data_IF_461838795859
#
_entry.id   IF_461838795859
#
_cell.length_a   1.000
_cell.length_b   1.000
_cell.length_c   1.000
_cell.angle_alpha   90.00
_cell.angle_beta   90.00
_cell.angle_gamma   90.00
#
_symmetry.space_group_name_H-M   'P 1'
#
loop_
_entity.id
_entity.type
_entity.pdbx_description
1 polymer ?
#
# COMPACT_ATOMS: atom_id res chain seq x y z
N UNK A 1 51.95 14.79 31.57
CA UNK A 1 50.88 14.99 32.32
C UNK A 1 50.34 16.29 32.23
N UNK A 2 49.33 15.18 30.88
CA UNK A 2 48.45 16.50 30.26
C UNK A 2 47.28 15.54 29.26
N UNK A 3 46.37 14.28 29.93
CA UNK A 3 45.86 13.56 29.08
C UNK A 3 44.92 12.88 29.76
N UNK A 4 43.82 13.88 30.72
CA UNK A 4 42.71 13.24 31.37
C UNK A 4 41.06 14.55 31.17
N UNK A 5 41.44 15.23 30.08
CA UNK A 5 40.46 15.58 30.25
C UNK A 5 39.29 16.36 29.15
N UNK A 6 39.04 14.86 28.02
CA UNK A 6 38.09 14.69 26.80
C UNK A 6 37.37 13.58 26.43
N UNK A 7 37.20 12.69 27.45
CA UNK A 7 35.77 12.11 27.48
C UNK A 7 34.42 12.15 27.88
N UNK A 8 34.62 13.64 28.48
CA UNK A 8 32.79 13.97 29.26
C UNK A 8 32.15 14.76 28.54
N UNK A 9 32.21 15.45 27.50
CA UNK A 9 31.34 15.93 26.74
C UNK A 9 30.42 15.82 25.56
N UNK A 10 30.72 14.48 24.82
CA UNK A 10 30.08 13.61 23.94
C UNK A 10 28.71 12.79 25.07
N UNK A 11 28.75 12.74 26.46
CA UNK A 11 27.56 12.51 26.55
C UNK A 11 25.98 12.85 27.25
N UNK A 12 26.50 13.86 27.29
CA UNK A 12 25.46 14.84 27.73
C UNK A 12 24.27 15.90 26.57
N UNK A 13 25.22 15.37 25.53
CA UNK A 13 24.37 16.20 24.00
C UNK A 13 23.55 14.63 23.55
N UNK A 14 23.68 13.96 23.97
CA UNK A 14 22.62 12.44 23.64
C UNK A 14 21.53 12.36 24.26
N UNK A 15 21.70 13.16 25.64
CA UNK A 15 20.36 12.82 26.49
C UNK A 15 19.68 14.50 26.70
N UNK A 16 19.97 15.34 25.91
CA UNK A 16 18.89 15.84 26.29
C UNK A 16 18.23 15.81 25.20
N UNK A 17 18.49 15.70 24.30
CA UNK A 17 17.34 15.47 22.99
C UNK A 17 16.59 14.59 23.00
N UNK A 18 16.72 13.49 24.14
CA UNK A 18 15.36 12.25 24.52
C UNK A 18 14.86 12.62 25.17
N UNK A 19 14.98 13.70 26.27
CA UNK A 19 14.12 13.99 27.42
C UNK A 19 13.27 15.32 27.03
N UNK A 20 13.55 16.33 25.71
CA UNK A 20 12.60 17.20 24.96
C UNK A 20 11.50 16.50 24.19
N UNK A 21 12.05 15.21 24.00
CA UNK A 21 10.79 14.54 23.02
C UNK A 21 9.44 13.95 23.98
N UNK A 22 9.86 13.72 25.36
CA UNK A 22 8.85 12.89 26.30
C UNK A 22 8.17 14.27 26.65
N UNK A 23 8.66 15.54 26.69
CA UNK A 23 8.26 16.75 27.07
C UNK A 23 6.96 17.49 26.07
N UNK A 24 6.86 17.09 25.21
CA UNK A 24 6.31 17.44 24.23
C UNK A 24 4.71 16.64 24.46
N UNK A 25 4.50 15.08 24.57
CA UNK A 25 3.66 14.69 24.79
C UNK A 25 3.02 14.79 26.17
N UNK A 26 3.41 15.21 27.19
CA UNK A 26 3.03 15.29 28.52
C UNK A 26 1.22 15.94 28.68
N UNK A 27 1.56 17.02 27.85
CA UNK A 27 -0.66 17.17 27.80
C UNK A 27 -1.28 16.23 26.83
N UNK A 28 -2.26 15.39 27.51
CA UNK A 28 -3.53 14.66 27.05
C UNK A 28 -2.86 13.63 25.87
N UNK A 29 -1.49 13.52 26.00
CA UNK A 29 -1.69 11.84 24.92
C UNK A 29 -2.47 10.55 25.72
N UNK A 30 -3.17 10.37 25.77
CA UNK A 30 -3.63 8.73 25.89
C UNK A 30 -2.88 7.60 25.78
N UNK A 31 -2.80 7.00 26.71
CA UNK A 31 -1.67 5.74 26.88
C UNK A 31 -1.48 4.81 25.63
N UNK A 32 -1.86 5.35 24.63
CA UNK A 32 -1.67 4.15 23.57
C UNK A 32 -1.24 4.76 22.03
N UNK A 33 -0.29 5.96 22.25
CA UNK A 33 0.06 6.58 21.15
C UNK A 33 1.73 6.03 21.61
N UNK A 34 1.94 4.75 20.75
CA UNK A 34 3.26 4.18 20.40
C UNK A 34 4.30 5.03 19.59
N UNK A 35 4.79 6.32 19.81
CA UNK A 35 5.71 7.02 18.69
C UNK A 35 7.25 5.90 19.15
N UNK A 36 7.26 4.52 17.93
CA UNK A 36 8.41 4.07 18.14
C UNK A 36 9.25 4.42 17.20
N UNK A 37 10.21 5.59 17.70
CA UNK A 37 11.39 6.23 16.89
C UNK A 37 12.56 4.50 16.97
N UNK A 38 12.64 4.19 15.66
CA UNK A 38 13.92 2.92 15.74
C UNK A 38 14.77 3.91 14.38
N UNK A 39 15.91 3.99 14.71
CA UNK A 39 17.05 4.09 13.79
C UNK A 39 16.57 3.89 12.32
N UNK A 40 16.84 4.40 10.84
CA UNK A 40 16.56 3.47 9.73
C UNK A 40 18.30 3.27 9.96
N UNK A 41 18.71 4.00 10.33
CA UNK A 41 21.18 3.57 9.90
C UNK A 41 21.64 3.16 11.34
N UNK A 42 21.10 2.67 12.33
CA UNK A 42 21.94 2.00 13.06
C UNK A 42 22.60 0.62 11.94
N UNK A 43 23.34 -0.31 12.76
CA UNK A 43 23.68 -1.51 12.44
C UNK A 43 22.50 -2.85 12.68
N UNK A 44 22.64 -3.54 11.37
CA UNK A 44 21.24 -4.19 11.50
C UNK A 44 21.39 -5.19 12.40
N UNK A 45 20.56 -5.03 13.48
CA UNK A 45 20.03 -5.32 14.58
C UNK A 45 19.69 -6.90 14.36
N UNK A 46 20.08 -8.04 14.97
CA UNK A 46 19.34 -9.31 14.38
C UNK A 46 17.45 -9.34 13.93
N UNK A 47 16.89 -8.36 14.00
CA UNK A 47 15.80 -7.99 14.13
C UNK A 47 15.49 -6.65 13.04
N UNK A 48 16.68 -6.07 12.31
CA UNK A 48 16.88 -5.29 11.45
C UNK A 48 15.87 -4.06 11.67
N UNK A 49 14.65 -3.57 12.26
CA UNK A 49 13.98 -2.53 11.49
C UNK A 49 13.89 -1.10 12.52
N UNK A 50 14.29 -0.11 11.89
CA UNK A 50 14.22 1.15 12.76
C UNK A 50 13.31 2.10 11.44
N UNK A 51 12.32 2.10 11.93
CA UNK A 51 11.51 3.05 10.77
C UNK A 51 10.79 4.59 12.20
N UNK A 52 10.15 5.32 11.11
CA UNK A 52 9.84 6.18 12.19
C UNK A 52 8.04 5.92 11.94
N UNK A 53 7.48 5.09 12.66
CA UNK A 53 6.29 4.77 12.69
C UNK A 53 5.43 6.00 13.77
N UNK A 54 4.64 6.35 13.21
CA UNK A 54 3.65 6.87 14.37
C UNK A 54 2.46 5.57 14.20
N UNK A 55 1.95 4.86 14.49
CA UNK A 55 0.59 4.27 14.58
C UNK A 55 -0.26 5.11 15.05
N UNK A 56 -1.38 5.11 14.50
CA UNK A 56 -2.90 5.67 15.56
C UNK A 56 -3.78 4.44 15.98
N UNK A 57 -3.57 4.35 16.96
CA UNK A 57 -4.93 3.28 17.49
C UNK A 57 -6.28 3.54 16.56
N UNK A 58 -6.54 2.36 16.05
CA UNK A 58 -7.63 2.13 15.51
C UNK A 58 -9.33 3.11 15.42
N UNK A 59 -9.43 3.41 16.93
CA UNK A 59 -10.44 4.06 17.36
C UNK A 59 -9.56 5.49 18.20
N UNK A 60 -8.73 5.59 17.91
CA UNK A 60 -8.20 7.02 18.31
C UNK A 60 -8.33 7.87 17.19
N UNK A 61 -8.46 8.75 17.89
CA UNK A 61 -8.80 10.26 16.95
C UNK A 61 -7.49 11.47 17.34
N UNK A 62 -6.08 11.42 15.98
CA UNK A 62 -5.46 12.25 16.34
C UNK A 62 -5.65 13.65 16.02
N UNK A 63 -5.03 14.53 16.75
CA UNK A 63 -4.92 15.94 16.22
C UNK A 63 -4.50 16.37 15.60
N UNK A 64 -4.30 17.94 14.73
CA UNK A 64 -3.64 18.56 13.77
C UNK A 64 -1.95 18.00 14.05
N UNK A 65 -1.61 18.26 15.55
CA UNK A 65 -0.11 18.35 16.11
C UNK A 65 0.48 16.75 16.01
N UNK A 66 -0.56 15.61 16.11
CA UNK A 66 -0.28 13.97 15.74
C UNK A 66 -0.22 14.10 14.38
N UNK A 67 -0.94 14.15 13.81
CA UNK A 67 -1.28 14.27 11.70
C UNK A 67 0.54 14.80 11.52
N UNK A 68 0.54 16.02 12.14
CA UNK A 68 1.81 16.55 11.48
C UNK A 68 3.29 15.80 12.02
N UNK A 69 2.80 15.18 13.00
CA UNK A 69 4.41 13.93 13.47
C UNK A 69 4.10 13.06 12.38
N UNK A 70 3.07 12.43 12.36
CA UNK A 70 3.00 11.43 11.22
C UNK A 70 3.30 11.78 9.96
N UNK A 71 3.25 12.69 9.67
CA UNK A 71 3.69 13.54 8.36
C UNK A 71 4.98 13.18 8.11
N UNK A 72 5.88 14.29 9.51
CA UNK A 72 7.02 14.15 9.25
C UNK A 72 7.46 12.73 9.26
N UNK A 73 7.30 12.12 10.03
CA UNK A 73 7.51 11.11 9.99
C UNK A 73 7.91 10.55 8.75
N UNK A 74 7.09 10.30 8.28
CA UNK A 74 6.99 9.55 6.95
C UNK A 74 8.15 10.23 5.69
N UNK A 75 7.91 11.36 5.73
CA UNK A 75 9.21 11.66 4.91
C UNK A 75 10.57 11.59 5.63
N UNK A 76 10.79 11.56 6.60
CA UNK A 76 12.28 11.26 7.08
C UNK A 76 12.26 9.61 6.65
N UNK A 77 11.44 9.27 7.42
CA UNK A 77 11.57 7.71 6.63
C UNK A 77 11.48 7.23 4.59
N UNK A 78 11.27 8.10 4.14
CA UNK A 78 11.57 8.28 2.65
C UNK A 78 12.97 8.64 2.17
N UNK A 79 13.15 9.92 2.81
CA UNK A 79 14.78 10.87 2.81
C UNK A 79 15.64 9.23 3.05
N UNK A 80 15.60 8.65 4.13
CA UNK A 80 16.41 7.76 4.53
C UNK A 80 16.60 6.42 3.88
N UNK A 81 15.29 5.83 3.14
CA UNK A 81 15.34 5.00 2.11
C UNK A 81 16.12 5.28 0.98
N UNK A 82 15.99 6.57 0.61
CA UNK A 82 16.46 6.90 -1.01
C UNK A 82 17.92 7.24 -0.87
N UNK A 83 18.10 7.56 0.35
CA UNK A 83 19.77 8.09 1.09
C UNK A 83 20.59 6.80 1.13
N UNK A 84 20.25 5.91 1.38
CA UNK A 84 20.65 4.32 0.96
C UNK A 84 20.32 3.30 0.20
N UNK A 85 19.49 3.80 -1.10
CA UNK A 85 19.39 3.13 -1.93
C UNK A 85 18.56 1.93 -2.19
N UNK A 86 17.80 1.91 -0.92
CA UNK A 86 16.97 1.21 -0.67
C UNK A 86 15.13 1.70 -1.08
N UNK A 87 15.23 2.15 -2.69
CA UNK A 87 14.17 2.33 -2.96
C UNK A 87 14.49 2.00 -4.88
N UNK A 88 13.24 1.39 -5.34
CA UNK A 88 13.31 1.64 -6.71
C UNK A 88 12.08 2.49 -7.17
N UNK A 89 13.19 3.36 -8.45
CA UNK A 89 11.93 4.60 -8.21
C UNK A 89 11.86 5.03 -10.25
N UNK A 90 10.38 5.34 -9.99
CA UNK A 90 10.48 5.05 -11.72
C UNK A 90 10.38 6.73 -11.89
N UNK A 91 11.15 7.51 -13.22
CA UNK A 91 10.67 9.07 -12.95
C UNK A 91 9.14 8.90 -14.15
N UNK A 92 8.78 9.95 -14.18
CA UNK A 92 7.28 10.46 -15.26
C UNK A 92 8.25 10.19 -16.72
N UNK A 93 7.16 10.31 -17.50
CA UNK A 93 8.25 10.52 -19.41
C UNK A 93 7.66 11.52 -19.92
N UNK A 94 7.23 12.50 -19.20
CA UNK A 94 6.76 13.83 -19.35
C UNK A 94 4.82 13.79 -20.37
N UNK A 95 4.23 12.56 -20.36
CA UNK A 95 3.42 12.60 -21.12
C UNK A 95 2.31 12.65 -20.24
N UNK A 96 2.35 12.92 -18.90
CA UNK A 96 0.83 12.56 -18.43
C UNK A 96 -0.58 12.90 -18.24
N UNK A 97 -1.40 12.69 -18.36
CA UNK A 97 -2.44 12.53 -18.82
C UNK A 97 -3.11 13.68 -17.56
N UNK A 98 -3.93 15.03 -18.48
CA UNK A 98 -4.14 15.77 -18.34
C UNK A 98 -5.56 15.64 -17.43
N UNK A 99 -6.19 15.80 -16.49
CA UNK A 99 -7.74 15.70 -16.14
C UNK A 99 -8.08 17.02 -16.13
N UNK A 100 -9.85 17.28 -16.71
CA UNK A 100 -10.56 18.39 -16.27
C UNK A 100 -10.51 18.40 -14.58
N UNK A 101 -10.51 19.64 -14.21
CA UNK A 101 -11.23 19.46 -12.52
C UNK A 101 -12.33 21.12 -13.20
N UNK A 102 -13.39 20.65 -12.56
CA UNK A 102 -14.65 21.20 -12.13
C UNK A 102 -14.46 22.25 -10.71
N UNK A 103 -15.23 23.18 -10.52
CA UNK A 103 -15.89 24.19 -9.53
C UNK A 103 -15.83 23.06 -8.06
N UNK A 104 -15.48 22.76 -7.07
CA UNK A 104 -15.82 21.82 -6.94
C UNK A 104 -16.81 22.30 -5.62
N UNK A 105 -17.96 21.47 -5.61
CA UNK A 105 -19.64 21.73 -5.39
C UNK A 105 -19.23 22.05 -4.00
N UNK A 106 -19.83 22.27 -3.17
CA UNK A 106 -20.09 22.35 -1.82
C UNK A 106 -20.29 21.17 -0.83
N UNK A 107 -19.25 20.82 0.01
CA UNK A 107 -19.92 19.69 1.05
C UNK A 107 -19.28 20.17 2.13
N UNK A 108 -20.20 20.35 3.07
CA UNK A 108 -19.57 20.69 4.35
C UNK A 108 -19.19 19.77 4.94
N UNK A 109 -19.67 18.46 5.11
CA UNK A 109 -19.09 17.48 6.09
C UNK A 109 -18.01 17.12 5.36
N UNK A 110 -17.61 16.92 3.88
CA UNK A 110 -16.35 17.04 3.64
C UNK A 110 -15.26 17.86 3.54
N UNK A 111 -15.86 19.00 3.61
CA UNK A 111 -14.87 20.42 3.81
C UNK A 111 -14.31 20.09 5.25
N UNK A 112 -15.71 19.83 6.09
CA UNK A 112 -15.23 19.56 7.47
C UNK A 112 -13.77 18.74 7.97
N UNK A 113 -14.34 17.53 7.02
CA UNK A 113 -12.97 16.43 7.25
C UNK A 113 -11.80 16.85 6.82
N UNK A 114 -11.37 18.05 5.52
CA UNK A 114 -10.46 18.26 5.29
C UNK A 114 -9.64 19.45 6.35
N UNK A 115 -10.81 20.15 6.81
CA UNK A 115 -10.07 21.20 7.64
C UNK A 115 -10.19 20.73 9.46
N UNK A 116 -10.82 19.41 9.62
CA UNK A 116 -10.49 19.00 11.16
C UNK A 116 -10.22 17.81 11.15
N UNK A 117 -10.71 16.66 10.05
CA UNK A 117 -10.64 15.51 10.25
C UNK A 117 -9.42 14.93 9.99
N UNK A 118 -9.60 13.71 9.55
CA UNK A 118 -8.02 12.86 9.06
C UNK A 118 -8.15 12.68 7.60
N UNK A 119 -8.44 13.35 6.25
CA UNK A 119 -8.84 12.74 5.29
C UNK A 119 -7.59 13.95 4.80
N UNK A 120 -6.44 13.38 4.32
CA UNK A 120 -5.25 14.63 3.87
C UNK A 120 -5.79 14.82 2.76
N UNK A 121 -6.62 13.98 1.42
CA UNK A 121 -6.28 13.95 0.08
C UNK A 121 -8.01 13.19 -0.05
N UNK A 122 -8.65 14.02 -0.93
CA UNK A 122 -10.12 13.48 -1.40
C UNK A 122 -10.51 13.94 -2.79
N UNK A 123 -10.30 12.94 -4.18
CA UNK A 123 -10.62 13.17 -5.25
C UNK A 123 -11.82 12.26 -5.60
N UNK A 124 -12.79 12.87 -5.61
CA UNK A 124 -13.77 12.23 -7.05
C UNK A 124 -13.92 12.59 -8.56
N UNK A 125 -13.75 11.74 -9.22
CA UNK A 125 -13.85 11.20 -10.91
C UNK A 125 -15.13 10.95 -11.25
N UNK A 126 -15.32 11.77 -12.08
CA UNK A 126 -16.84 11.07 -12.64
C UNK A 126 -16.57 11.62 -14.69
N UNK A 127 -16.41 10.42 -15.39
CA UNK A 127 -16.35 10.54 -16.60
C UNK A 127 -15.72 11.30 -16.99
N UNK A 128 -14.33 11.48 -17.03
CA UNK A 128 -13.37 12.43 -17.52
C UNK A 128 -13.09 13.87 -16.55
N UNK A 129 -13.70 13.71 -15.40
CA UNK A 129 -13.60 15.07 -15.07
C UNK A 129 -13.11 14.86 -13.13
N UNK A 130 -12.33 15.69 -12.73
CA UNK A 130 -12.09 15.57 -11.43
C UNK A 130 -13.34 16.36 -10.85
N UNK A 131 -14.61 15.90 -9.90
CA UNK A 131 -15.77 16.69 -9.81
C UNK A 131 -15.37 17.39 -8.64
N UNK A 132 -14.61 16.73 -7.86
CA UNK A 132 -14.36 17.09 -6.23
C UNK A 132 -12.55 16.98 -6.23
N UNK A 133 -12.04 17.89 -5.63
CA UNK A 133 -10.04 18.34 -5.75
C UNK A 133 -10.12 18.92 -4.57
N UNK A 134 -9.88 17.80 -3.43
CA UNK A 134 -9.93 18.52 -1.58
C UNK A 134 -8.08 18.26 -1.76
N UNK A 135 -7.96 19.08 -0.68
CA UNK A 135 -7.08 18.41 0.16
C UNK A 135 -7.17 19.95 1.46
N UNK A 136 -6.50 19.32 3.03
CA UNK A 136 -6.37 20.45 3.92
C UNK A 136 -5.75 22.06 3.27
N UNK A 137 -6.42 22.71 4.16
CA UNK A 137 -5.70 24.25 3.67
C UNK A 137 -4.44 24.48 3.83
N UNK A 138 -4.10 25.24 3.17
CA UNK A 138 -2.48 25.31 4.16
C UNK A 138 -2.11 25.91 5.24
N UNK A 139 -1.10 25.90 6.55
CA UNK A 139 -1.02 26.61 7.48
C UNK A 139 -2.24 25.18 8.12
N UNK A 140 -2.61 24.25 8.05
CA UNK A 140 -3.17 23.09 8.83
C UNK A 140 -2.54 22.41 9.50
N UNK A 141 -1.12 21.93 8.85
CA UNK A 141 0.25 21.59 9.44
C UNK A 141 1.18 22.21 9.54
N UNK A 142 1.93 21.30 9.75
CA UNK A 142 3.88 21.94 9.90
C UNK A 142 4.21 22.30 8.60
N UNK A 143 3.98 21.09 7.41
CA UNK A 143 4.02 21.28 6.27
C UNK A 143 2.85 21.24 5.47
N UNK A 144 2.43 21.37 4.30
CA UNK A 144 1.57 21.52 3.66
C UNK A 144 1.48 20.65 2.98
N UNK A 145 -0.08 19.96 2.59
CA UNK A 145 -0.22 18.58 1.83
C UNK A 145 -0.52 19.25 0.50
N UNK A 146 0.26 19.29 -0.56
CA UNK A 146 -0.28 19.57 -2.01
C UNK A 146 -0.31 18.19 -2.83
N UNK A 147 0.00 18.39 -4.41
CA UNK A 147 -0.19 17.73 -5.50
C UNK A 147 0.91 16.72 -5.10
N UNK A 148 2.16 17.23 -4.79
CA UNK A 148 3.65 16.56 -4.95
C UNK A 148 3.44 15.90 -3.81
N UNK A 149 2.81 15.63 -2.60
CA UNK A 149 3.11 15.00 -1.63
C UNK A 149 2.92 13.56 -1.69
N UNK A 150 3.95 12.54 -1.13
CA UNK A 150 4.13 11.17 -1.52
C UNK A 150 3.44 10.62 -0.47
N UNK A 151 2.65 9.83 -0.78
CA UNK A 151 2.08 9.19 0.25
C UNK A 151 2.12 7.47 -0.01
N UNK A 152 2.63 6.96 1.38
CA UNK A 152 2.01 5.14 1.42
C UNK A 152 0.82 5.03 0.99
N UNK A 153 0.80 4.37 0.08
CA UNK A 153 -0.54 3.12 -0.33
C UNK A 153 -0.64 2.13 1.10
N UNK A 154 0.17 2.26 1.71
CA UNK A 154 0.18 0.48 2.05
C UNK A 154 -0.57 -0.09 1.44
N UNK A 155 -1.76 -0.97 2.08
CA UNK A 155 -2.21 -2.48 1.50
C UNK A 155 -2.46 -2.44 -0.12
N UNK A 156 -3.07 -0.81 -0.13
CA UNK A 156 -3.92 -0.63 -1.68
C UNK A 156 -2.40 -0.77 -2.82
N UNK A 157 -1.07 -0.58 -2.25
CA UNK A 157 0.14 -1.02 -2.95
C UNK A 157 -0.15 -3.11 -4.00
N UNK A 158 -1.07 -3.67 -2.85
CA UNK A 158 -0.84 -4.90 -3.15
C UNK A 158 -2.40 -5.06 -4.53
N UNK A 159 -2.74 -4.34 -4.73
CA UNK A 159 -3.49 -4.38 -5.83
C UNK A 159 -2.91 -3.52 -7.05
N UNK A 160 -1.93 -2.57 -7.25
CA UNK A 160 -1.48 -2.14 -7.96
C UNK A 160 0.17 -3.34 -8.52
N UNK A 161 0.49 -4.52 -7.67
CA UNK A 161 1.24 -5.41 -7.37
C UNK A 161 0.13 -6.44 -8.80
N UNK A 162 -1.05 -6.57 -8.25
CA UNK A 162 -1.95 -7.61 -9.61
C UNK A 162 -1.72 -6.46 -10.70
N UNK A 163 -2.48 -5.43 -10.79
CA UNK A 163 -2.35 -4.66 -12.34
C UNK A 163 -1.03 -4.92 -12.92
N UNK A 164 -0.04 -5.32 -12.29
CA UNK A 164 1.70 -4.96 -12.97
C UNK A 164 1.47 -6.94 -13.18
N UNK A 165 0.84 -7.68 -12.66
CA UNK A 165 0.92 -9.46 -12.74
C UNK A 165 0.11 -9.30 -14.09
N UNK A 166 -1.17 -8.58 -14.52
CA UNK A 166 -1.72 -8.54 -15.45
C UNK A 166 -1.50 -7.93 -17.00
N UNK A 167 -0.46 -6.78 -16.62
CA UNK A 167 0.54 -6.80 -17.82
C UNK A 167 1.71 -7.65 -17.92
N UNK A 168 2.25 -8.34 -16.90
CA UNK A 168 3.24 -9.30 -16.97
C UNK A 168 2.46 -10.51 -17.93
N UNK A 169 1.45 -11.04 -17.81
CA UNK A 169 0.43 -12.00 -18.61
C UNK A 169 0.71 -11.64 -19.32
N UNK A 170 -0.01 -9.96 -20.17
CA UNK A 170 -0.25 -10.29 -21.09
C UNK A 170 1.39 -9.43 -22.30
N UNK A 171 2.19 -9.57 -21.59
CA UNK A 171 3.72 -9.54 -22.69
C UNK A 171 4.34 -10.65 -22.23
N UNK A 172 3.42 -11.80 -21.96
CA UNK A 172 3.96 -13.28 -22.16
C UNK A 172 5.08 -13.67 -21.26
N UNK A 173 5.65 -12.90 -20.32
CA UNK A 173 6.27 -13.09 -19.22
C UNK A 173 5.67 -14.10 -18.23
N UNK A 174 4.33 -14.39 -17.60
CA UNK A 174 3.29 -15.59 -17.39
C UNK A 174 2.56 -15.55 -18.26
N UNK A 175 2.49 -17.09 -18.59
CA UNK A 175 1.42 -17.48 -19.04
C UNK A 175 -0.07 -17.19 -19.03
N UNK A 176 -0.47 -17.49 -17.56
CA UNK A 176 -1.35 -16.91 -17.10
C UNK A 176 -1.27 -16.49 -15.32
N UNK A 177 -2.63 -16.74 -14.86
CA UNK A 177 -3.29 -16.39 -13.70
C UNK A 177 -3.32 -17.81 -12.94
N UNK A 178 -3.22 -18.57 -13.57
CA UNK A 178 -3.55 -20.02 -13.59
C UNK A 178 -1.66 -20.86 -13.37
N UNK A 179 -1.01 -20.05 -13.83
CA UNK A 179 0.24 -20.68 -14.21
C UNK A 179 0.82 -20.85 -12.86
N UNK A 180 1.21 -22.21 -12.84
CA UNK A 180 2.46 -22.56 -11.42
C UNK A 180 3.42 -21.90 -10.73
N UNK A 181 3.59 -21.51 -9.80
CA UNK A 181 4.52 -21.16 -9.18
C UNK A 181 6.00 -22.16 -9.17
N UNK A 182 6.45 -21.90 -10.65
CA UNK A 182 7.91 -22.65 -10.76
C UNK A 182 9.25 -21.49 -10.51
N UNK A 183 9.15 -21.42 -9.85
CA UNK A 183 10.54 -20.43 -9.17
C UNK A 183 11.47 -21.15 -7.82
N UNK A 184 12.90 -21.43 -8.49
CA UNK A 184 13.53 -22.01 -7.51
C UNK A 184 14.13 -22.02 -6.14
N UNK A 185 13.85 -20.94 -5.74
CA UNK A 185 13.71 -20.07 -4.65
C UNK A 185 12.75 -20.68 -3.57
N UNK A 186 11.09 -20.82 -4.54
CA UNK A 186 10.41 -21.30 -3.46
C UNK A 186 10.17 -22.90 -3.58
N UNK A 187 10.74 -23.76 -4.33
CA UNK A 187 10.71 -24.73 -4.45
C UNK A 187 10.55 -26.07 -3.65
N UNK A 188 10.89 -25.50 -2.57
CA UNK A 188 10.86 -26.49 -1.05
C UNK A 188 9.81 -25.98 -0.46
N UNK A 189 9.19 -25.07 -1.07
CA UNK A 189 8.16 -24.16 0.01
C UNK A 189 6.50 -24.79 -0.03
N UNK A 190 5.23 -24.32 0.70
CA UNK A 190 3.83 -24.63 0.31
C UNK A 190 3.62 -24.17 -0.55
N UNK A 191 4.53 -22.98 -1.56
CA UNK A 191 3.99 -22.17 -2.74
C UNK A 191 4.28 -23.16 -4.12
N UNK A 192 5.60 -23.48 -3.72
CA UNK A 192 5.59 -24.04 -4.90
C UNK A 192 4.57 -25.43 -5.88
N UNK A 193 4.59 -24.93 -6.84
CA UNK A 193 3.45 -25.44 -7.89
C UNK A 193 2.36 -24.70 -7.66
N UNK A 194 1.95 -23.65 -6.70
CA UNK A 194 0.72 -23.73 -6.62
C UNK A 194 0.23 -23.17 -7.99
N UNK A 195 -1.11 -22.07 -7.97
CA UNK A 195 -1.82 -21.59 -9.37
C UNK A 195 -1.06 -20.08 -8.14
N UNK A 196 -0.74 -19.18 -9.44
CA UNK A 196 -0.53 -17.93 -9.06
C UNK A 196 -1.38 -17.12 -8.30
N UNK A 197 -2.91 -17.43 -9.21
CA UNK A 197 -4.03 -16.91 -8.75
C UNK A 197 -4.28 -17.19 -6.80
N UNK A 198 -3.73 -18.30 -6.74
CA UNK A 198 -4.30 -18.69 -5.26
C UNK A 198 -3.06 -17.53 -4.32
N UNK A 199 -2.21 -17.35 -4.51
CA UNK A 199 -1.45 -16.16 -3.88
C UNK A 199 -2.24 -14.61 -4.30
N UNK A 200 -2.50 -14.53 -5.29
CA UNK A 200 -3.29 -13.35 -5.50
C UNK A 200 -4.60 -13.45 -4.47
N UNK A 201 -5.18 -14.34 -4.62
CA UNK A 201 -6.72 -14.37 -4.23
C UNK A 201 -6.43 -14.53 -2.23
N UNK A 202 -4.99 -14.52 -2.08
CA UNK A 202 -4.87 -14.67 -0.43
C UNK A 202 -5.07 -16.23 0.00
N UNK A 203 -5.61 -17.30 -0.77
CA UNK A 203 -5.99 -18.61 -0.14
C UNK A 203 -4.78 -19.62 -0.58
N UNK A 204 -3.54 -19.38 -0.79
CA UNK A 204 -2.35 -19.87 -0.62
C UNK A 204 -2.70 -21.37 0.29
N UNK A 205 -3.28 -21.41 1.23
CA UNK A 205 -2.92 -22.42 2.17
C UNK A 205 -2.04 -22.08 3.52
N UNK A 206 -1.39 -20.77 3.52
CA UNK A 206 -0.35 -20.43 4.69
C UNK A 206 -1.06 -20.14 5.65
N UNK A 207 -2.11 -19.93 6.48
CA UNK A 207 -2.75 -19.84 7.88
C UNK A 207 -1.64 -20.19 8.94
N UNK A 208 -1.10 -21.58 8.90
CA UNK A 208 -0.51 -22.31 10.05
C UNK A 208 1.18 -21.78 9.80
N UNK A 209 1.45 -21.00 9.01
CA UNK A 209 3.03 -20.75 8.21
C UNK A 209 3.39 -19.17 8.19
N UNK A 210 2.41 -18.48 8.78
CA UNK A 210 2.67 -17.26 8.49
C UNK A 210 1.28 -16.60 9.13
N UNK A 211 1.91 -15.33 10.44
CA UNK A 211 0.64 -14.39 10.66
C UNK A 211 -0.21 -13.76 9.63
N UNK A 212 -1.63 -13.70 10.22
CA UNK A 212 -2.54 -12.78 9.71
C UNK A 212 -2.16 -11.60 9.79
N UNK A 213 -2.24 -10.71 8.91
CA UNK A 213 -1.61 -9.05 8.53
C UNK A 213 -0.27 -8.84 7.98
N UNK A 214 0.30 -10.31 8.48
CA UNK A 214 1.50 -10.71 7.89
C UNK A 214 2.81 -9.85 8.40
N UNK A 215 3.21 -10.03 9.24
CA UNK A 215 4.18 -9.24 9.50
C UNK A 215 5.34 -10.79 10.03
N UNK A 216 5.21 -11.50 10.43
CA UNK A 216 6.18 -12.44 10.41
C UNK A 216 5.82 -14.07 9.98
N UNK A 217 7.06 -14.77 9.62
CA UNK A 217 6.71 -16.22 9.60
C UNK A 217 6.70 -16.78 10.91
N UNK A 218 5.85 -18.01 10.89
CA UNK A 218 5.39 -18.56 12.40
C UNK A 218 7.01 -19.16 12.49
N UNK A 219 7.13 -19.04 14.00
CA UNK A 219 8.88 -20.12 14.71
C UNK A 219 9.85 -18.49 14.71
N UNK A 220 9.45 -17.59 13.38
CA UNK A 220 10.61 -16.19 13.80
C UNK A 220 10.24 -15.09 14.54
N UNK A 221 11.12 -14.70 15.13
CA UNK A 221 11.25 -13.46 16.02
C UNK A 221 11.13 -11.98 14.84
N UNK A 222 11.81 -12.27 14.09
CA UNK A 222 11.63 -11.22 12.83
C UNK A 222 10.47 -10.84 12.05
N UNK A 223 10.63 -9.58 11.74
CA UNK A 223 9.52 -9.32 10.83
C UNK A 223 9.49 -9.85 9.59
N UNK A 224 8.78 -10.03 8.51
CA UNK A 224 8.73 -10.26 7.11
C UNK A 224 9.86 -8.90 5.95
N UNK A 225 9.45 -7.90 6.95
CA UNK A 225 10.19 -6.71 5.97
C UNK A 225 11.83 -6.51 6.60
N UNK A 226 11.83 -7.45 7.43
CA UNK A 226 13.72 -7.64 7.69
C UNK A 226 14.20 -8.59 7.32
N UNK A 227 13.57 -9.55 6.24
CA UNK A 227 14.32 -10.94 5.74
C UNK A 227 14.03 -10.44 4.20
N UNK A 228 14.79 -11.20 3.75
CA UNK A 228 15.32 -11.36 2.36
C UNK A 228 14.50 -12.80 2.19
N UNK A 229 14.20 -12.97 0.54
CA UNK A 229 13.08 -14.07 0.00
C UNK A 229 14.36 -14.98 0.18
N UNK A 230 15.34 -15.16 0.56
CA UNK A 230 15.80 -16.20 0.80
C UNK A 230 15.69 -16.67 2.30
N UNK A 231 16.01 -16.23 3.02
CA UNK A 231 15.51 -16.34 4.77
C UNK A 231 14.21 -16.16 4.73
N UNK A 232 13.23 -16.30 3.99
CA UNK A 232 11.81 -16.58 3.83
C UNK A 232 11.67 -17.55 3.24
N UNK A 233 12.12 -18.32 2.18
CA UNK A 233 12.02 -19.53 1.54
C UNK A 233 12.53 -20.88 2.76
N UNK A 234 14.08 -20.57 3.23
CA UNK A 234 14.07 -21.37 3.96
C UNK A 234 13.55 -21.72 5.45
N UNK A 235 13.12 -20.21 5.85
CA UNK A 235 11.73 -20.39 6.97
C UNK A 235 10.76 -21.35 6.48
N UNK A 236 9.90 -20.96 5.49
CA UNK A 236 9.18 -21.94 5.16
C UNK A 236 9.58 -23.04 3.81
N UNK A 237 10.80 -23.63 4.23
CA UNK A 237 11.13 -24.95 3.57
C UNK A 237 10.37 -26.17 4.68
N UNK A 238 10.00 -27.61 3.85
CA UNK A 238 9.05 -28.47 4.04
C UNK A 238 7.85 -27.67 4.70
N UNK A 239 7.24 -26.65 4.65
CA UNK A 239 6.01 -26.64 5.02
C UNK A 239 4.92 -27.13 3.72
N UNK A 240 3.44 -27.44 4.24
CA UNK A 240 2.67 -28.13 3.07
C UNK A 240 1.33 -26.93 2.64
N UNK A 241 0.92 -26.66 1.91
CA UNK A 241 -0.01 -26.08 1.78
C UNK A 241 -1.54 -26.45 2.43
N UNK A 242 -2.16 -25.64 3.56
CA UNK A 242 -3.33 -26.61 4.37
C UNK A 242 -4.66 -25.48 4.47
N UNK A 243 -5.52 -26.48 3.51
CA UNK A 243 -6.88 -25.29 3.35
C UNK A 243 -6.36 -24.39 1.92
N UNK A 244 -7.50 -24.05 2.11
CA UNK A 244 -7.90 -22.61 0.58
C UNK A 244 -8.62 -21.00 1.05
N UNK A 245 -9.03 -21.37 2.38
CA UNK A 245 -9.79 -20.24 2.95
C UNK A 245 -8.66 -18.70 2.49
N UNK A 246 -9.12 -17.52 2.53
CA UNK A 246 -8.77 -16.12 2.32
C UNK A 246 -7.85 -16.36 3.80
N UNK A 247 -6.63 -15.98 4.00
CA UNK A 247 -5.67 -15.53 5.05
C UNK A 247 -4.44 -14.42 4.43
N UNK A 248 -5.39 -13.55 5.11
CA UNK A 248 -5.01 -11.74 4.71
C UNK A 248 -3.48 -11.95 4.71
N UNK A 249 -2.34 -11.68 3.97
CA UNK A 249 -1.10 -11.55 4.23
C UNK A 249 -0.14 -10.64 3.38
N UNK A 250 0.56 -10.09 4.55
CA UNK A 250 1.94 -9.48 3.28
C UNK A 250 2.81 -10.22 2.19
N UNK A 251 3.00 -11.27 3.02
CA UNK A 251 4.23 -12.03 2.14
C UNK A 251 3.44 -12.68 0.98
N UNK A 252 2.62 -12.90 0.91
CA UNK A 252 2.13 -13.18 -0.21
C UNK A 252 2.42 -11.95 -1.40
N UNK A 253 1.91 -10.93 -0.66
CA UNK A 253 2.47 -10.20 -2.81
C UNK A 253 3.05 -9.97 -2.33
N UNK A 254 4.67 -9.81 -1.83
CA UNK A 254 5.79 -9.57 -1.51
C UNK A 254 6.30 -10.36 -2.63
N UNK A 255 6.26 -11.82 -2.04
CA UNK A 255 6.39 -13.37 -3.10
C UNK A 255 5.89 -12.89 -4.33
N UNK A 256 4.59 -12.62 -4.96
CA UNK A 256 3.92 -12.36 -5.99
C UNK A 256 4.97 -10.95 -6.67
N UNK A 257 5.03 -9.81 -6.32
CA UNK A 257 5.97 -9.04 -7.10
C UNK A 257 7.21 -9.39 -7.23
N UNK A 258 7.78 -10.48 -6.45
CA UNK A 258 9.48 -10.93 -7.02
C UNK A 258 9.38 -12.25 -7.78
N UNK A 259 8.27 -12.74 -7.86
CA UNK A 259 7.84 -13.73 -8.91
C UNK A 259 7.55 -13.10 -10.36
N UNK A 260 7.02 -12.06 -10.18
CA UNK A 260 7.18 -11.49 -11.18
C UNK A 260 8.03 -10.80 -12.43
N UNK A 261 9.18 -10.30 -11.56
CA UNK A 261 10.50 -9.79 -11.05
C UNK A 261 11.78 -10.73 -12.12
N UNK A 262 11.19 -12.42 -11.47
CA UNK A 262 12.05 -13.30 -11.49
C UNK A 262 11.56 -13.87 -12.95
N UNK A 263 10.33 -13.62 -13.74
CA UNK A 263 9.62 -14.29 -14.48
C UNK A 263 10.42 -13.55 -15.80
N UNK A 264 10.26 -12.23 -15.79
CA UNK A 264 10.61 -10.90 -16.39
C UNK A 264 12.06 -10.41 -16.49
N UNK A 265 12.62 -11.16 -15.80
CA UNK A 265 14.22 -11.24 -15.92
C UNK A 265 15.07 -9.84 -16.08
N UNK A 266 15.60 -9.96 -17.31
CA UNK A 266 16.41 -8.53 -17.60
C UNK A 266 14.92 -7.45 -18.20
N UNK A 267 13.55 -8.05 -18.77
CA UNK A 267 13.14 -7.42 -19.06
C UNK A 267 12.24 -6.17 -17.90
N UNK A 268 12.41 -7.00 -16.14
CA UNK A 268 11.75 -6.28 -15.07
C UNK A 268 11.78 -4.61 -15.37
N UNK A 269 12.76 -3.84 -15.57
CA UNK A 269 12.59 -2.45 -15.59
C UNK A 269 11.85 -2.12 -16.94
N UNK A 270 12.04 -2.61 -17.90
CA UNK A 270 11.35 -2.59 -19.21
C UNK A 270 9.68 -2.05 -18.90
N UNK A 271 9.35 -3.40 -18.01
CA UNK A 271 7.95 -3.66 -17.75
C UNK A 271 7.38 -2.79 -16.70
N UNK A 272 7.80 -2.42 -15.89
CA UNK A 272 7.52 -1.73 -14.91
C UNK A 272 7.46 -0.09 -15.23
N UNK A 273 8.61 0.30 -16.29
CA UNK A 273 8.71 1.35 -16.86
C UNK A 273 7.42 1.88 -18.10
N UNK A 274 7.04 0.50 -19.12
CA UNK A 274 5.92 0.44 -19.49
C UNK A 274 4.83 0.65 -18.75
N UNK A 275 4.61 0.15 -17.85
CA UNK A 275 3.12 0.18 -17.01
C UNK A 275 3.15 2.00 -16.79
N UNK A 276 4.40 1.92 -15.69
CA UNK A 276 3.81 3.45 -15.34
C UNK A 276 3.75 4.79 -16.11
N UNK A 277 4.88 4.76 -16.81
CA UNK A 277 5.26 5.98 -17.67
C UNK A 277 3.94 5.75 -18.74
N UNK A 278 4.29 4.42 -20.20
CA UNK A 278 3.14 4.77 -21.08
C UNK A 278 2.08 4.32 -20.57
N UNK A 279 1.80 3.58 -19.74
CA UNK A 279 0.16 2.95 -19.49
C UNK A 279 -0.73 3.82 -18.37
N UNK A 280 -0.25 4.07 -17.30
CA UNK A 280 -0.69 5.05 -16.63
C UNK A 280 -0.70 6.36 -16.39
N UNK A 281 1.04 6.50 -17.32
CA UNK A 281 1.35 7.92 -17.64
C UNK A 281 1.87 8.66 -16.30
N UNK A 282 2.17 8.43 -15.56
CA UNK A 282 2.81 9.10 -13.91
C UNK A 282 2.90 10.67 -14.72
N UNK A 283 2.48 11.15 -13.77
CA UNK A 283 2.89 12.79 -13.31
C UNK A 283 4.98 13.15 -12.50
N UNK A 284 4.27 12.18 -11.57
CA UNK A 284 5.59 12.64 -10.23
C UNK A 284 5.95 11.11 -10.51
N UNK A 285 7.33 10.88 -9.88
CA UNK A 285 8.30 10.06 -9.77
C UNK A 285 7.51 8.84 -8.70
N UNK A 286 7.37 7.37 -8.80
CA UNK A 286 6.57 7.18 -8.18
C UNK A 286 8.23 5.62 -7.22
N UNK A 287 7.47 5.50 -6.23
CA UNK A 287 8.60 5.03 -5.29
C UNK A 287 8.37 3.51 -5.00
N UNK A 288 9.26 2.50 -4.92
CA UNK A 288 8.91 0.84 -3.93
C UNK A 288 10.10 0.75 -3.00
N UNK A 289 10.00 0.54 -2.34
CA UNK A 289 10.93 -0.09 -0.95
C UNK A 289 11.46 -1.31 -1.31
N UNK A 290 12.91 -1.19 -1.32
CA UNK A 290 13.66 -2.82 -1.51
C UNK A 290 13.47 -3.59 -0.10
N UNK A 291 13.59 -4.71 -0.73
CA UNK A 291 14.30 -6.03 0.54
C UNK A 291 15.59 -5.28 1.01
N UNK A 292 15.24 -5.45 2.01
CA UNK A 292 16.77 -4.89 3.02
C UNK A 292 18.02 -5.61 2.57
N UNK A 293 17.70 -6.84 2.08
CA UNK A 293 19.22 -7.88 2.43
C UNK A 293 18.90 -8.39 0.79
N UNK A 294 18.63 -7.52 0.07
CA UNK A 294 18.79 -7.78 -1.67
C UNK A 294 20.30 -7.89 -1.98
N UNK A 295 20.74 -8.75 -0.72
CA UNK A 295 22.40 -8.59 -0.75
C UNK A 295 22.98 -9.08 -2.29
N UNK A 296 24.43 -8.15 -2.82
CA UNK A 296 24.75 -8.87 -4.05
C UNK A 296 24.78 -10.59 -4.67
N UNK A 297 24.71 -11.11 -3.15
CA UNK A 297 23.56 -12.71 -3.70
C UNK A 297 22.61 -12.52 -4.05
N UNK A 298 21.48 -12.05 -3.43
CA UNK A 298 20.17 -12.15 -3.83
C UNK A 298 20.39 -11.90 -5.39
N UNK A 299 20.69 -10.50 -5.33
CA UNK A 299 21.12 -10.07 -6.49
C UNK A 299 21.30 -11.16 -8.23
N UNK A 300 22.66 -11.34 -7.86
CA UNK A 300 23.39 -12.79 -8.54
C UNK A 300 22.77 -14.05 -8.64
N UNK A 301 21.73 -14.68 -7.77
CA UNK A 301 20.92 -16.06 -7.82
C UNK A 301 19.43 -15.82 -8.48
N UNK A 302 18.92 -14.28 -8.59
CA UNK A 302 17.89 -14.41 -8.52
C UNK A 302 17.79 -12.87 -9.53
N UNK A 303 18.53 -12.49 -9.94
CA UNK A 303 19.16 -11.53 -10.72
C UNK A 303 17.84 -9.94 -10.57
N UNK A 304 17.15 -9.51 -9.57
CA UNK A 304 16.74 -8.49 -9.50
C UNK A 304 16.22 -7.82 -8.38
N UNK A 305 15.94 -6.64 -8.20
CA UNK A 305 15.52 -5.62 -7.18
C UNK A 305 14.20 -6.24 -6.62
N UNK A 306 14.38 -7.04 -5.33
CA UNK A 306 13.17 -7.61 -4.73
C UNK A 306 12.80 -6.63 -3.92
N UNK A 307 11.54 -5.75 -4.64
CA UNK A 307 10.71 -4.86 -4.59
C UNK A 307 9.56 -4.87 -3.57
N UNK A 308 9.30 -4.54 -1.98
CA UNK A 308 8.11 -4.62 -1.38
C UNK A 308 7.27 -3.26 -1.40
N UNK A 309 6.49 -3.83 -2.02
CA UNK A 309 5.15 -3.21 -2.90
C UNK A 309 3.51 -3.74 -1.56
N UNK A 310 3.63 -4.47 -0.56
CA UNK A 310 2.65 -4.76 -0.21
C UNK A 310 2.40 -3.65 0.51
N UNK A 311 2.37 -2.86 1.22
CA UNK A 311 2.57 -1.91 1.89
C UNK A 311 3.47 -0.60 1.67
N UNK A 312 4.51 -0.46 0.81
CA UNK A 312 5.69 0.54 1.29
C UNK A 312 5.88 1.01 -0.47
N UNK A 313 4.62 1.22 -1.22
CA UNK A 313 4.67 2.09 -2.53
C UNK A 313 4.70 3.32 -2.21
N UNK A 314 4.95 4.10 -2.84
CA UNK A 314 4.74 5.56 -2.41
C UNK A 314 4.61 6.47 -3.71
N UNK A 315 3.48 7.20 -3.78
CA UNK A 315 2.98 7.63 -4.85
C UNK A 315 2.02 8.79 -4.86
N UNK A 316 1.84 10.29 -5.72
CA UNK A 316 0.67 11.16 -5.56
C UNK A 316 -0.58 10.74 -5.44
N UNK A 317 -1.11 12.19 -4.65
CA UNK A 317 -2.61 11.64 -5.24
C UNK A 317 -3.64 11.82 -6.32
N UNK A 318 -2.54 12.42 -7.44
CA UNK A 318 -2.83 12.56 -8.79
C UNK A 318 -2.29 11.09 -9.56
N UNK A 319 -1.56 10.78 -9.26
CA UNK A 319 -0.69 9.63 -9.69
C UNK A 319 -1.59 8.20 -9.37
N UNK A 320 -2.01 7.98 -8.05
CA UNK A 320 -2.92 7.28 -7.56
C UNK A 320 -4.66 7.47 -8.16
N UNK A 321 -4.63 8.43 -8.79
CA UNK A 321 -6.21 8.83 -9.70
C UNK A 321 -5.88 8.03 -10.81
N UNK A 322 -4.62 8.05 -11.28
CA UNK A 322 -4.05 7.79 -12.57
C UNK A 322 -4.03 5.89 -12.63
N UNK A 323 -3.33 5.51 -11.82
CA UNK A 323 -3.73 4.24 -11.69
C UNK A 323 -5.05 3.71 -11.84
N UNK A 324 -6.07 3.96 -10.78
CA UNK A 324 -7.29 3.68 -11.07
C UNK A 324 -8.11 4.01 -12.50
N UNK A 325 -7.66 5.51 -13.14
CA UNK A 325 -8.39 5.57 -14.67
C UNK A 325 -7.78 4.59 -15.35
N UNK A 326 -6.51 4.22 -15.49
CA UNK A 326 -5.89 2.82 -16.09
C UNK A 326 -6.45 2.06 -16.29
N UNK A 327 -6.49 1.17 -14.73
CA UNK A 327 -7.62 0.22 -14.21
C UNK A 327 -8.39 -0.15 -15.55
N UNK A 328 -9.54 1.28 -14.84
CA UNK A 328 -10.63 1.39 -15.74
C UNK A 328 -10.73 1.49 -17.19
N UNK A 329 -10.04 2.43 -18.02
CA UNK A 329 -9.92 1.69 -19.13
C UNK A 329 -9.81 1.08 -19.56
N UNK A 330 -8.65 -0.36 -19.28
CA UNK A 330 -8.66 -1.28 -19.55
C UNK A 330 -9.55 -2.40 -19.50
N UNK A 331 -9.92 -2.28 -18.27
CA UNK A 331 -11.72 -2.93 -18.17
C UNK A 331 -12.35 -2.43 -19.19
N UNK A 332 -12.53 -1.32 -19.16
CA UNK A 332 -14.06 -1.26 -20.27
C UNK A 332 -13.60 -0.96 -21.66
N UNK A 333 -12.05 -1.04 -21.78
CA UNK A 333 -11.80 -1.42 -23.64
C UNK A 333 -11.51 -3.12 -23.44
N UNK A 334 -11.65 -3.43 -22.80
CA UNK A 334 -11.60 -5.51 -23.02
C UNK A 334 -10.13 -5.41 -22.89
N UNK A 335 -9.07 -4.65 -22.92
CA UNK A 335 -8.16 -5.06 -23.42
C UNK A 335 -7.18 -5.90 -22.81
N UNK A 336 -6.01 -6.58 -23.13
CA UNK A 336 -5.80 -7.86 -22.33
C UNK A 336 -5.94 -8.64 -20.97
N UNK A 337 -5.14 -7.09 -20.26
CA UNK A 337 -5.00 -6.51 -18.84
C UNK A 337 -6.46 -6.40 -18.45
N UNK A 338 -7.20 -5.94 -18.89
CA UNK A 338 -8.63 -5.94 -18.89
C UNK A 338 -9.69 -7.00 -18.81
N UNK A 339 -9.13 -7.77 -19.33
CA UNK A 339 -9.55 -9.29 -19.19
C UNK A 339 -9.06 -9.96 -18.23
N UNK A 340 -7.61 -9.70 -17.64
CA UNK A 340 -7.50 -10.43 -17.20
C UNK A 340 -8.16 -9.56 -15.02
N UNK A 341 -8.67 -8.37 -15.53
CA UNK A 341 -8.96 -7.90 -14.33
C UNK A 341 -10.51 -8.13 -13.92
N UNK A 342 -11.10 -8.47 -15.20
CA UNK A 342 -12.35 -9.52 -15.09
C UNK A 342 -12.48 -10.74 -15.21
N UNK A 343 -11.44 -11.41 -14.96
CA UNK A 343 -11.14 -13.00 -14.63
C UNK A 343 -10.92 -12.74 -13.36
N UNK A 344 -10.26 -12.21 -12.70
CA UNK A 344 -9.84 -12.20 -11.04
C UNK A 344 -10.93 -11.83 -10.45
N UNK A 345 -11.99 -10.94 -11.28
CA UNK A 345 -13.33 -10.39 -10.44
C UNK A 345 -14.38 -11.59 -10.23
N UNK A 346 -13.88 -12.90 -11.40
CA UNK A 346 -15.00 -13.71 -11.26
C UNK A 346 -14.55 -15.21 -10.47
N UNK A 347 -13.42 -15.07 -10.44
CA UNK A 347 -12.92 -15.93 -10.09
C UNK A 347 -12.39 -15.33 -7.93
N UNK A 348 -12.71 -14.03 -7.59
CA UNK A 348 -13.06 -13.89 -6.64
C UNK A 348 -14.17 -14.85 -5.94
N UNK A 349 -13.09 -14.99 -4.71
CA UNK A 349 -13.78 -15.66 -3.58
C UNK A 349 -14.54 -15.04 -2.23
N UNK A 350 -15.59 -15.86 -1.55
CA UNK A 350 -16.03 -15.32 -0.44
C UNK A 350 -15.20 -14.36 0.22
N UNK A 351 -15.75 -13.47 1.20
CA UNK A 351 -15.12 -12.23 1.59
C UNK A 351 -15.16 -12.41 3.69
N UNK A 352 -14.21 -13.69 4.02
CA UNK A 352 -14.94 -13.23 6.11
C UNK A 352 -14.75 -12.57 6.62
N UNK A 353 -14.39 -10.81 6.23
CA UNK A 353 -14.61 -9.75 6.87
C UNK A 353 -15.83 -8.93 6.93
N UNK A 354 -16.34 -9.44 5.80
CA UNK A 354 -18.15 -9.21 5.13
C UNK A 354 -19.03 -8.88 6.63
N UNK A 355 -18.62 -7.55 6.89
CA UNK A 355 -19.56 -7.32 8.13
C UNK A 355 -20.36 -5.77 8.28
N UNK A 356 -21.40 -5.63 7.23
CA UNK A 356 -22.41 -3.81 6.81
C UNK A 356 -23.12 -3.59 7.80
N UNK A 357 -23.62 -4.77 9.01
CA UNK A 357 -24.17 -4.13 9.98
C UNK A 357 -23.23 -4.05 11.05
N UNK A 358 -22.36 -4.32 11.46
CA UNK A 358 -21.63 -3.91 12.94
C UNK A 358 -21.28 -2.71 13.30
N UNK A 359 -21.55 -2.09 13.81
CA UNK A 359 -21.18 -0.30 15.07
C UNK A 359 -20.23 0.13 14.32
N UNK A 360 -18.94 -0.44 13.96
CA UNK A 360 -18.13 0.30 12.94
C UNK A 360 -17.67 -0.10 12.13
N UNK A 361 -18.12 -1.01 11.32
CA UNK A 361 -18.56 -1.41 9.69
C UNK A 361 -18.03 0.09 8.42
N UNK A 362 -18.47 1.21 9.16
CA UNK A 362 -18.36 2.08 8.53
C UNK A 362 -16.75 2.52 8.46
N UNK A 363 -15.55 2.64 9.67
CA UNK A 363 -14.88 2.86 9.54
C UNK A 363 -13.88 2.09 8.19
N UNK A 364 -14.27 0.87 7.67
CA UNK A 364 -13.34 -0.08 6.47
C UNK A 364 -14.36 -0.28 5.70
N UNK A 365 -13.77 0.19 4.41
CA UNK A 365 -14.27 -0.20 3.03
C UNK A 365 -14.68 -1.86 3.17
N UNK A 366 -14.08 -2.50 3.45
CA UNK A 366 -13.95 -3.80 2.99
C UNK A 366 -15.05 -4.42 4.18
N UNK A 367 -15.66 -3.86 4.61
CA UNK A 367 -16.30 -5.02 5.65
C UNK A 367 -17.95 -4.54 5.10
N UNK A 368 -18.34 -3.71 3.71
CA UNK A 368 -18.88 -4.20 2.85
C UNK A 368 -18.86 -4.79 1.47
N UNK A 369 -17.49 -5.31 1.08
CA UNK A 369 -17.41 -6.13 0.25
C UNK A 369 -17.52 -7.39 0.86
N UNK A 370 -18.28 -8.25 -0.54
CA UNK A 370 -19.00 -9.57 -0.46
C UNK A 370 -17.65 -10.50 -0.87
N UNK A 371 -16.43 -10.25 -1.28
CA UNK A 371 -15.87 -11.04 -2.11
C UNK A 371 -14.64 -10.46 -2.20
N UNK A 372 -13.26 -11.18 -2.45
CA UNK A 372 -11.94 -10.68 -2.60
C UNK A 372 -11.55 -11.35 -3.53
N UNK A 373 -10.90 -11.07 -4.16
CA UNK A 373 -9.68 -12.17 -5.57
C UNK A 373 -8.96 -10.70 -6.00
N UNK A 374 -7.76 -11.62 -6.68
CA UNK A 374 -6.60 -10.84 -7.50
C UNK A 374 -6.12 -9.97 -6.49
N UNK A 375 -6.27 -9.68 -5.33
CA UNK A 375 -5.96 -8.24 -3.90
C UNK A 375 -6.81 -7.05 -4.45
N UNK A 376 -8.01 -7.71 -5.11
CA UNK A 376 -9.23 -5.77 -4.95
C UNK A 376 -10.56 -6.61 -4.02
N UNK A 377 -11.11 -5.68 -3.77
CA UNK A 377 -12.49 -6.17 -2.97
C UNK A 377 -13.36 -6.11 -3.65
N UNK A 378 -14.89 -6.87 -3.78
CA UNK A 378 -15.67 -6.64 -5.06
C UNK A 378 -17.12 -7.11 -4.20
N UNK A 379 -18.10 -6.81 -5.07
CA UNK A 379 -19.74 -7.04 -4.47
C UNK A 379 -20.13 -6.46 -3.50
N UNK A 380 -19.89 -5.31 -3.33
CA UNK A 380 -20.18 -4.08 -2.37
C UNK A 380 -21.31 -4.50 -2.31
N UNK A 381 -22.67 -4.25 -0.62
CA UNK A 381 -23.26 -4.15 -0.33
C UNK A 381 -24.18 -3.07 -1.24
N UNK A 382 -25.23 -3.78 -1.34
CA UNK A 382 -26.32 -2.64 -2.42
C UNK A 382 -25.65 -1.87 -3.56
N UNK A 383 -24.80 -2.55 -4.30
CA UNK A 383 -23.97 -2.45 -5.36
C UNK A 383 -23.64 -3.93 -5.91
N UNK A 384 -24.22 -5.03 -6.05
CA UNK A 384 -24.05 -6.34 -5.73
C UNK A 384 -23.80 -6.52 -7.68
N UNK A 385 -24.70 -5.73 -8.34
CA UNK A 385 -25.02 -6.33 -9.33
C UNK A 385 -23.93 -5.27 -11.08
N UNK A 386 -23.25 -4.15 -9.79
CA UNK A 386 -22.38 -3.74 -10.66
C UNK A 386 -21.09 -3.91 -10.35
N UNK A 387 -20.01 -3.84 -11.68
CA UNK A 387 -18.43 -4.14 -11.58
C UNK A 387 -17.72 -2.83 -10.70
N UNK A 388 -17.44 -2.73 -10.11
CA UNK A 388 -17.02 -2.38 -8.63
C UNK A 388 -15.41 -3.02 -8.04
N UNK A 389 -14.05 -2.42 -8.47
CA UNK A 389 -13.31 -2.75 -7.49
C UNK A 389 -12.83 -1.83 -6.42
N UNK A 390 -12.46 -2.14 -5.95
CA UNK A 390 -12.07 -1.60 -4.35
C UNK A 390 -10.26 -2.38 -4.04
N UNK A 391 -9.77 -1.19 -3.56
CA UNK A 391 -8.59 -1.22 -2.70
C UNK A 391 -8.45 -0.95 -1.54
N UNK A 392 -7.94 -1.02 -0.38
CA UNK A 392 -8.16 -0.67 0.95
C UNK A 392 -6.60 -0.75 1.72
N UNK A 393 -6.14 0.50 1.82
CA UNK A 393 -5.11 0.72 2.18
C UNK A 393 -5.09 1.09 4.33
N UNK A 394 -3.92 0.83 4.94
CA UNK A 394 -4.05 1.45 6.36
C UNK A 394 -4.31 2.52 6.27
N UNK A 395 -4.81 3.01 7.52
CA UNK A 395 -5.32 4.69 7.44
C UNK A 395 -5.81 5.21 6.38
N UNK A 396 -6.42 4.29 5.51
CA UNK A 396 -7.74 4.71 5.16
C UNK A 396 -6.77 5.56 3.07
N UNK A 397 -6.25 4.60 2.66
CA UNK A 397 -5.77 4.50 1.63
C UNK A 397 -6.39 4.07 0.86
N UNK A 398 -7.74 4.43 0.21
CA UNK A 398 -8.11 4.40 -0.92
C UNK A 398 -8.17 4.16 -2.27
N UNK A 399 -8.86 3.44 -2.80
CA UNK A 399 -8.89 3.42 -4.16
C UNK A 399 -10.69 2.73 -4.70
N UNK A 400 -11.83 3.34 -5.17
CA UNK A 400 -12.94 2.84 -5.67
C UNK A 400 -13.32 3.06 -6.75
N UNK A 401 -13.30 2.28 -7.51
CA UNK A 401 -13.61 2.41 -8.97
C UNK A 401 -14.98 1.64 -9.39
N UNK A 402 -15.78 2.36 -9.88
CA UNK A 402 -17.07 2.11 -10.54
C UNK A 402 -16.77 1.81 -12.45
N UNK A 403 -16.38 0.83 -13.05
CA UNK A 403 -16.09 0.18 -13.73
C UNK A 403 -17.04 0.49 -15.18
N UNK A 404 -18.55 0.48 -14.44
CA UNK A 404 -19.59 0.44 -15.40
C UNK A 404 -20.26 2.05 -15.55
N UNK A 405 -19.68 2.93 -15.05
CA UNK A 405 -20.25 4.32 -14.78
C UNK A 405 -18.91 5.57 -14.46
N UNK A 406 -17.92 5.01 -14.86
CA UNK A 406 -16.77 5.76 -15.16
C UNK A 406 -16.77 6.53 -13.89
N UNK A 407 -16.73 6.05 -12.77
CA UNK A 407 -16.80 6.61 -11.40
C UNK A 407 -15.20 6.45 -10.02
N UNK A 408 -14.57 7.32 -10.00
CA UNK A 408 -13.56 6.78 -8.99
C UNK A 408 -13.91 7.77 -7.96
N UNK A 409 -13.36 6.95 -6.78
CA UNK A 409 -12.94 7.88 -5.26
C UNK A 409 -11.76 7.58 -4.68
N UNK A 410 -10.70 8.00 -4.94
CA UNK A 410 -9.30 8.06 -4.31
C UNK A 410 -9.21 8.93 -3.27
N UNK A 411 -8.59 8.41 -1.57
CA UNK A 411 -8.81 8.70 -0.78
C UNK A 411 -7.32 8.65 -0.25
N UNK A 412 -6.74 9.86 0.61
CA UNK A 412 -5.48 9.44 1.33
C UNK A 412 -5.81 10.30 2.64
N UNK A 413 -5.40 9.06 4.00
CA UNK A 413 -5.88 9.74 5.26
C UNK A 413 -4.79 9.31 6.25
N UNK A 414 -4.56 10.02 7.66
CA UNK A 414 -3.91 9.90 8.82
C UNK A 414 -3.98 8.53 9.64
N UNK A 415 -5.50 8.70 9.17
CA UNK A 415 -6.46 8.09 10.31
C UNK A 415 -7.13 7.20 9.72
N UNK A 416 -7.63 6.04 10.10
CA UNK A 416 -9.35 4.99 9.45
C UNK A 416 -10.09 5.54 10.40
N UNK A 417 -10.31 6.06 11.22
CA UNK A 417 -11.04 6.99 12.45
C UNK A 417 -12.23 7.83 11.50
N UNK A 418 -12.86 7.25 10.80
CA UNK A 418 -13.36 8.17 9.52
C UNK A 418 -14.80 7.51 8.77
N UNK A 419 -15.89 7.87 8.48
CA UNK A 419 -17.06 7.27 8.04
C UNK A 419 -16.74 6.97 6.37
N UNK A 420 -15.64 6.35 5.99
CA UNK A 420 -15.72 5.26 4.62
C UNK A 420 -16.98 4.90 3.81
N UNK A 421 -17.88 4.85 4.27
CA UNK A 421 -19.07 4.26 3.92
C UNK A 421 -19.56 5.98 3.28
N UNK A 422 -19.92 6.31 4.07
CA UNK A 422 -20.49 8.10 3.24
C UNK A 422 -19.73 8.53 2.18
N UNK A 423 -18.50 8.47 2.75
CA UNK A 423 -17.45 9.51 1.83
C UNK A 423 -16.86 8.57 0.73
N UNK A 424 -17.10 7.23 0.50
CA UNK A 424 -16.35 6.38 -0.02
C UNK A 424 -17.89 6.03 -1.52
N UNK A 425 -18.51 4.85 -0.74
CA UNK A 425 -19.71 3.87 -1.07
C UNK A 425 -20.84 4.66 -1.25
N UNK A 426 -21.27 5.75 -0.75
CA UNK A 426 -21.97 6.40 -1.14
C UNK A 426 -21.88 7.10 -2.10
N UNK A 427 -20.85 8.30 -2.15
CA UNK A 427 -20.33 8.59 -3.57
C UNK A 427 -20.43 7.71 -4.55
N UNK A 428 -19.92 6.67 -4.31
CA UNK A 428 -19.65 5.98 -5.43
C UNK A 428 -21.05 5.17 -6.30
N UNK A 429 -21.79 4.86 -4.72
CA UNK A 429 -23.03 4.50 -5.36
C UNK A 429 -24.53 5.24 -6.08
N UNK A 430 -24.42 6.96 -5.93
CA UNK A 430 -25.22 7.90 -5.91
C UNK A 430 -24.58 9.07 -6.93
N UNK A 431 -23.16 8.94 -7.07
CA UNK A 431 -22.78 9.93 -8.27
C UNK A 431 -22.80 11.06 -7.29
N UNK A 432 -23.15 11.34 -5.96
CA UNK A 432 -23.29 12.66 -5.04
C UNK A 432 -22.21 12.68 -4.37
N UNK A 433 -21.44 13.44 -3.92
CA UNK A 433 -20.84 14.17 -2.48
C UNK A 433 -22.00 14.39 -1.43
N UNK A 434 -21.13 14.07 0.17
CA UNK A 434 -22.35 14.32 0.70
C UNK A 434 -22.53 15.20 1.70
N UNK A 435 -23.66 15.63 1.51
CA UNK A 435 -23.93 17.14 2.11
C UNK A 435 -23.62 17.71 3.44
#
# INVERSE_FOLDING_TARGET
MLTKYFVFCFSLVVFYQTTNISKACSFNCGSSHVITQKDPGGPATKYGNRYFTVEFPEKERPNDATISLYEDGRRQFFSALKSRGNMYSIKPKGNSETFKVSKNPQSTILDKQLSKGYILSYLYYDNGTIKYNGIPKPGRFKRDIDDKTLFFTHSTGKSIISYIVGHAICKGYISSKNEPINWPLMSKTLYNEQPLINLLNMNAGDKHTVNEGASRVMGSKAHHRDMDHITIAKLLQGTERKGNDIFYNNVLTDIVASYVAFRADNDYDKLLKMVFQDKIKIENEVHFELHRNTSSISEKLYGKPQIRASYSFMITRGDLLRVAVSMMKDYQNKTCVGNYLRDIQKQANSWPKYRPSKKNASLYLHNYAKKYGGKFYFKFNQMEDRNIMATEGYNGQNIMIDMDNSKIVVTQSAATAWDQRTFILNVIRYGKLPK
#
